data_IF_065915652711
#
_entry.id   IF_065915652711
#
_cell.length_a   1.000
_cell.length_b   1.000
_cell.length_c   1.000
_cell.angle_alpha   90.00
_cell.angle_beta   90.00
_cell.angle_gamma   90.00
#
_symmetry.space_group_name_H-M   'P 1'
#
loop_
_entity.id
_entity.type
_entity.pdbx_description
1 polymer ?
#
# COMPACT_ATOMS: atom_id res chain seq x y z
N UNK A 1 -17.55 -14.78 -0.08
CA UNK A 1 -16.70 -13.95 1.21
C UNK A 1 -15.18 -14.10 1.29
N UNK A 2 -14.16 -15.64 0.96
CA UNK A 2 -13.01 -15.77 0.91
C UNK A 2 -12.34 -15.27 -0.99
N UNK A 3 -13.57 -15.21 -1.74
CA UNK A 3 -13.24 -14.58 -2.89
C UNK A 3 -12.94 -13.33 -3.36
N UNK A 4 -14.00 -11.94 -2.47
CA UNK A 4 -14.11 -11.16 -1.78
C UNK A 4 -13.16 -10.42 -1.12
N UNK A 5 -12.44 -11.14 -0.15
CA UNK A 5 -11.45 -10.36 0.41
C UNK A 5 -10.28 -10.93 -0.46
N UNK A 6 -9.82 -12.02 -1.42
CA UNK A 6 -8.66 -11.77 -1.99
C UNK A 6 -8.66 -10.79 -2.89
N UNK A 7 -9.78 -10.11 -3.71
CA UNK A 7 -10.01 -9.07 -4.52
C UNK A 7 -9.89 -7.68 -3.96
N UNK A 8 -10.14 -7.61 -2.82
CA UNK A 8 -10.03 -6.31 -1.67
C UNK A 8 -8.71 -5.92 -1.39
N UNK A 9 -7.60 -7.14 -0.73
CA UNK A 9 -6.42 -6.86 -0.20
C UNK A 9 -5.56 -6.97 -1.77
N UNK A 10 -5.39 -7.20 -3.07
CA UNK A 10 -4.81 -7.28 -4.43
C UNK A 10 -5.21 -5.78 -4.88
N UNK A 11 -6.68 -4.76 -4.50
CA UNK A 11 -6.70 -3.54 -4.54
C UNK A 11 -6.53 -2.81 -3.19
N UNK A 12 -6.16 -3.25 -2.08
CA UNK A 12 -5.38 -2.52 -1.37
C UNK A 12 -3.67 -2.48 -1.14
N UNK A 13 -3.10 -3.78 -2.37
CA UNK A 13 -1.76 -3.62 -2.45
C UNK A 13 -0.96 -2.15 -2.60
N UNK A 14 -1.68 -1.34 -3.66
CA UNK A 14 -0.69 -0.58 -3.96
C UNK A 14 -0.70 0.40 -2.78
N UNK A 15 -1.83 0.67 -2.26
CA UNK A 15 -1.69 1.63 -1.12
C UNK A 15 -0.86 1.33 -0.24
N UNK A 16 -0.68 -0.34 0.20
CA UNK A 16 -0.41 -0.24 1.74
C UNK A 16 1.41 -0.93 0.88
N UNK A 17 1.70 -1.34 0.08
CA UNK A 17 3.45 -0.83 -0.29
C UNK A 17 3.98 0.43 -0.21
N UNK A 18 2.83 1.60 -0.71
CA UNK A 18 3.60 3.33 -0.72
C UNK A 18 3.36 3.49 1.17
N UNK A 19 2.58 2.87 1.91
CA UNK A 19 2.62 2.89 3.35
C UNK A 19 3.70 2.34 4.21
N UNK A 20 4.02 0.87 3.82
CA UNK A 20 5.18 0.82 4.18
C UNK A 20 6.50 1.06 3.88
N UNK A 21 6.48 1.61 2.50
CA UNK A 21 7.56 2.19 1.59
C UNK A 21 8.55 3.41 2.81
N UNK A 22 6.95 4.50 2.91
CA UNK A 22 7.05 5.75 3.85
C UNK A 22 6.94 5.86 5.10
N UNK A 23 6.39 4.56 5.50
CA UNK A 23 6.51 5.08 7.65
C UNK A 23 7.14 3.17 7.93
N UNK A 24 7.57 2.28 7.28
CA UNK A 24 7.57 1.05 7.71
C UNK A 24 6.96 0.84 8.99
N UNK A 25 8.16 0.33 10.21
CA UNK A 25 7.42 -0.09 11.42
C UNK A 25 6.23 1.01 12.39
N UNK A 26 6.52 2.40 11.52
CA UNK A 26 6.43 3.83 12.32
C UNK A 26 4.81 3.85 11.81
N UNK A 27 4.14 2.98 10.93
CA UNK A 27 3.15 3.14 10.29
C UNK A 27 2.32 2.75 11.58
N UNK A 28 2.57 2.21 13.00
CA UNK A 28 1.78 1.94 13.34
C UNK A 28 1.61 2.78 14.71
N UNK A 29 3.02 3.87 14.75
CA UNK A 29 3.12 4.88 15.77
C UNK A 29 1.72 5.65 16.17
N UNK A 30 0.96 6.11 16.96
CA UNK A 30 0.26 6.81 17.49
C UNK A 30 0.49 8.39 17.27
N UNK A 31 0.68 9.09 15.57
CA UNK A 31 0.76 10.40 15.56
C UNK A 31 0.30 11.03 14.29
N UNK A 32 -0.35 12.41 14.14
CA UNK A 32 0.46 12.47 12.60
C UNK A 32 1.10 12.48 12.32
N UNK A 33 2.05 11.54 11.06
CA UNK A 33 3.27 12.03 10.24
C UNK A 33 3.06 12.89 9.50
N UNK A 34 3.09 14.11 9.98
CA UNK A 34 2.78 16.00 9.49
C UNK A 34 4.15 15.46 8.90
N UNK A 35 4.16 15.42 7.42
CA UNK A 35 5.41 15.38 6.40
C UNK A 35 5.54 14.32 5.52
N UNK A 36 4.70 13.11 5.56
CA UNK A 36 4.95 12.01 5.13
C UNK A 36 3.89 11.90 3.89
N UNK A 37 4.50 12.14 3.05
CA UNK A 37 3.81 11.85 1.61
C UNK A 37 1.80 11.41 1.86
N UNK A 38 1.18 12.44 1.33
CA UNK A 38 0.03 11.97 1.04
C UNK A 38 -0.46 11.12 0.87
N UNK A 39 -0.05 10.70 -0.42
CA UNK A 39 -0.57 9.15 -0.87
C UNK A 39 0.10 8.11 -0.46
N UNK A 40 0.83 8.42 0.70
CA UNK A 40 0.70 6.82 1.63
C UNK A 40 -0.33 6.85 2.99
N UNK A 41 -1.02 7.93 2.91
CA UNK A 41 -2.38 8.01 4.15
C UNK A 41 -3.32 7.13 4.12
N UNK A 42 -3.75 6.70 2.68
CA UNK A 42 -4.64 5.44 2.76
C UNK A 42 -4.39 4.87 3.85
N UNK A 43 -3.55 3.70 2.73
CA UNK A 43 -2.40 2.86 3.37
C UNK A 43 -2.19 3.05 4.88
N UNK A 44 -1.85 3.56 5.49
CA UNK A 44 -1.37 4.01 6.64
C UNK A 44 -3.03 3.90 7.51
N UNK A 45 -3.80 4.41 7.33
CA UNK A 45 -5.37 3.91 7.63
C UNK A 45 -5.43 2.70 7.70
N UNK A 46 -5.36 1.98 6.32
CA UNK A 46 -5.70 0.61 6.18
C UNK A 46 -4.97 -0.13 7.20
N UNK A 47 -3.83 0.19 7.20
CA UNK A 47 -2.47 -0.70 8.15
C UNK A 47 -3.10 -0.44 9.73
N UNK A 48 -3.56 0.36 10.23
CA UNK A 48 -3.72 0.79 11.64
C UNK A 48 -5.06 -0.05 11.63
N UNK A 49 -6.34 0.01 10.66
CA UNK A 49 -7.72 -0.49 11.06
C UNK A 49 -7.00 -1.83 11.86
N UNK A 50 -6.13 -2.86 11.12
CA UNK A 50 -5.72 -4.13 10.99
C UNK A 50 -5.40 -4.31 12.11
N UNK A 51 -4.40 -3.38 12.31
CA UNK A 51 -3.34 -3.64 13.66
C UNK A 51 -4.40 -3.29 15.18
N UNK A 52 -5.38 -2.76 14.94
CA UNK A 52 -6.15 -2.39 16.48
C UNK A 52 -6.70 -3.38 16.57
N UNK A 53 -7.19 -4.18 15.15
CA UNK A 53 -8.04 -5.52 15.53
C UNK A 53 -7.40 -6.92 16.19
N UNK A 54 -5.81 -6.50 15.68
CA UNK A 54 -5.09 -8.14 16.05
C UNK A 54 -4.91 -8.34 17.47
N UNK A 55 -4.49 -9.63 17.49
CA UNK A 55 -4.11 -9.73 19.23
C UNK A 55 -2.51 -9.79 18.86
N UNK A 56 -1.57 -9.56 20.58
CA UNK A 56 -0.37 -9.54 20.36
C UNK A 56 0.30 -10.48 19.07
N UNK A 57 0.26 -11.30 19.31
CA UNK A 57 0.84 -12.20 18.19
C UNK A 57 0.52 -11.77 16.55
N UNK A 58 0.04 -11.52 16.54
CA UNK A 58 -0.67 -10.63 14.95
C UNK A 58 -0.53 -9.65 14.72
N UNK A 59 0.13 -8.61 16.04
CA UNK A 59 0.68 -7.63 15.93
C UNK A 59 1.86 -7.69 15.98
N UNK A 60 2.90 -8.47 16.57
CA UNK A 60 4.13 -9.30 15.98
C UNK A 60 4.47 -9.44 14.75
N UNK A 61 3.75 -10.57 14.03
CA UNK A 61 3.94 -10.96 12.69
C UNK A 61 3.64 -9.94 11.97
N UNK A 62 2.65 -9.15 11.63
CA UNK A 62 2.86 -7.96 11.04
C UNK A 62 3.49 -7.09 11.26
N UNK A 63 4.00 -6.71 12.28
CA UNK A 63 4.99 -5.87 12.36
C UNK A 63 6.56 -6.17 12.01
N UNK A 64 6.63 -7.47 11.60
CA UNK A 64 7.68 -8.45 11.06
C UNK A 64 7.67 -8.45 9.91
N UNK A 65 6.32 -8.55 9.16
CA UNK A 65 6.19 -8.56 8.25
C UNK A 65 6.66 -6.87 6.95
N UNK A 66 6.11 -5.93 7.83
CA UNK A 66 6.15 -4.53 7.71
C UNK A 66 7.71 -3.87 7.52
N UNK A 67 8.76 -4.55 8.88
CA UNK A 67 9.78 -4.40 8.81
C UNK A 67 10.61 -5.01 7.46
N UNK A 68 10.35 -6.29 6.87
CA UNK A 68 11.17 -7.30 5.84
C UNK A 68 10.80 -6.31 4.42
N UNK A 69 9.30 -6.39 4.33
CA UNK A 69 9.09 -5.12 3.14
C UNK A 69 9.69 -4.00 3.07
N UNK A 70 9.85 -2.84 4.38
CA UNK A 70 10.18 -2.11 3.90
C UNK A 70 12.07 -2.14 3.96
N UNK A 71 12.50 -3.15 4.45
CA UNK A 71 14.08 -3.35 4.11
C UNK A 71 14.13 -3.72 3.18
N UNK A 72 13.05 -4.11 2.25
CA UNK A 72 13.35 -5.00 0.97
C UNK A 72 12.30 -4.57 0.05
N UNK A 73 12.00 -3.23 -0.20
CA UNK A 73 10.99 -2.91 -1.55
C UNK A 73 10.45 -3.17 -2.69
N UNK A 74 11.93 -3.86 -3.27
CA UNK A 74 11.36 -4.65 -4.66
C UNK A 74 11.31 -6.50 -4.20
N UNK A 75 11.17 -6.43 -3.41
CA UNK A 75 11.15 -7.59 -2.78
C UNK A 75 9.43 -8.44 -3.03
N UNK A 76 8.96 -9.03 -3.96
CA UNK A 76 7.65 -9.02 -3.99
C UNK A 76 7.18 -10.09 -3.00
N UNK A 77 7.94 -11.10 -2.69
CA UNK A 77 7.87 -11.95 -1.12
C UNK A 77 7.25 -11.29 0.41
N UNK A 78 8.16 -10.19 -0.10
CA UNK A 78 8.45 -9.69 1.50
C UNK A 78 6.81 -9.03 1.60
N UNK A 79 6.50 -7.79 0.43
CA UNK A 79 5.72 -7.40 -0.02
C UNK A 79 3.93 -8.11 -0.29
N UNK A 80 4.36 -9.36 -0.59
CA UNK A 80 3.29 -10.78 -0.24
C UNK A 80 2.48 -11.18 1.24
N UNK A 81 3.72 -11.14 1.76
CA UNK A 81 3.77 -11.37 3.50
C UNK A 81 3.13 -10.67 4.00
N UNK A 82 3.01 -9.43 3.63
CA UNK A 82 1.73 -7.96 4.03
C UNK A 82 0.67 -8.54 4.11
N UNK A 83 0.34 -8.80 2.82
CA UNK A 83 -0.57 -8.92 2.29
C UNK A 83 -1.65 -10.12 2.60
N UNK A 84 -0.31 -11.41 3.07
CA UNK A 84 -0.66 -12.29 4.11
C UNK A 84 -1.10 -12.17 5.17
N UNK A 85 -0.80 -11.16 5.76
CA UNK A 85 -1.16 -11.32 7.42
C UNK A 85 -2.38 -10.06 7.25
N UNK A 86 -2.55 -9.34 6.24
CA UNK A 86 -3.99 -8.46 5.88
C UNK A 86 -4.77 -9.54 5.72
N UNK A 87 -4.74 -10.39 4.55
CA UNK A 87 -5.81 -11.44 4.61
C UNK A 87 -6.09 -11.93 5.83
N UNK A 88 -5.25 -12.69 6.79
CA UNK A 88 -5.82 -13.19 7.61
C UNK A 88 -6.63 -12.94 8.66
N UNK A 89 -6.15 -11.46 9.05
CA UNK A 89 -6.72 -10.53 9.63
C UNK A 89 -8.36 -10.00 9.41
N UNK A 90 -8.52 -10.24 8.30
CA UNK A 90 -9.83 -9.66 7.10
C UNK A 90 -10.40 -10.91 7.26
N UNK A 91 -10.23 -12.42 7.67
CA UNK A 91 -10.85 -13.70 7.63
C UNK A 91 -10.99 -13.94 9.55
N UNK A 92 -10.65 -13.25 10.32
CA UNK A 92 -10.62 -13.14 11.90
C UNK A 92 -11.86 -12.22 12.11
N UNK A 93 -11.98 -11.13 11.58
CA UNK A 93 -12.67 -10.07 12.04
C UNK A 93 -14.24 -10.22 10.63
N UNK A 94 -14.92 -10.02 10.84
CA UNK A 94 -16.47 -9.87 10.07
C UNK A 94 -16.53 -8.84 9.58
N UNK A 95 -16.06 -8.03 10.16
CA UNK A 95 -16.21 -6.29 10.00
C UNK A 95 -15.62 -5.49 8.94
N UNK A 96 -14.23 -5.94 9.27
CA UNK A 96 -12.89 -5.41 8.64
C UNK A 96 -12.85 -5.15 7.57
N UNK A 97 -13.48 -6.17 6.80
CA UNK A 97 -13.20 -6.21 5.23
C UNK A 97 -14.28 -5.00 4.81
N UNK A 98 -15.88 -5.13 5.08
CA UNK A 98 -16.40 -3.30 4.73
C UNK A 98 -15.78 -2.36 5.42
N UNK A 99 -15.16 -2.00 6.34
CA UNK A 99 -14.46 -1.22 6.57
C UNK A 99 -12.60 -0.63 5.99
N UNK A 100 -12.09 -2.08 5.65
CA UNK A 100 -11.25 -1.50 5.20
C UNK A 100 -11.92 -1.19 3.08
N UNK A 101 -12.60 -1.90 2.77
CA UNK A 101 -13.39 -1.65 1.24
C UNK A 101 -13.97 0.16 1.21
N UNK A 102 -14.36 0.48 2.24
CA UNK A 102 -14.93 1.95 2.78
C UNK A 102 -13.41 2.91 2.68
N UNK A 103 -12.56 2.48 3.14
CA UNK A 103 -10.92 3.27 3.06
C UNK A 103 -10.19 3.55 2.02
N UNK A 104 -10.74 2.32 0.75
CA UNK A 104 -9.93 2.15 -0.53
C UNK A 104 -10.84 3.80 -1.15
N UNK A 105 -9.49 4.49 -2.21
CA UNK A 105 -10.42 5.26 -2.60
C UNK A 105 -11.70 4.69 -3.90
N UNK A 106 -12.34 5.06 -3.98
CA UNK A 106 -13.54 4.60 -5.17
C UNK A 106 -12.45 3.96 -6.40
N UNK A 107 -12.96 2.88 -6.92
CA UNK A 107 -12.44 2.37 -8.03
C UNK A 107 -13.50 3.54 -9.24
N UNK A 108 -12.61 4.55 -9.42
CA UNK A 108 -12.77 5.28 -10.75
C UNK A 108 -12.54 7.34 -10.21
N UNK A 109 -12.06 6.89 -9.06
CA UNK A 109 -11.84 8.45 -8.79
C UNK A 109 -10.60 8.46 -9.92
N UNK A 110 -10.51 9.55 -10.82
CA UNK A 110 -9.94 10.12 -11.67
C UNK A 110 -9.14 10.94 -11.08
N UNK A 111 -7.58 9.96 -10.75
CA UNK A 111 -6.47 10.83 -10.64
C UNK A 111 -5.72 11.87 -11.80
N UNK A 112 -6.24 13.07 -11.53
CA UNK A 112 -6.01 14.09 -12.72
C UNK A 112 -4.46 14.42 -12.44
N UNK A 113 -3.89 13.74 -13.42
CA UNK A 113 -2.36 14.15 -13.46
C UNK A 113 -2.55 14.87 -14.68
N UNK A 114 -1.78 15.70 -14.62
CA UNK A 114 -1.79 17.74 -15.34
C UNK A 114 -0.28 17.53 -15.45
N UNK A 115 0.43 17.39 -16.70
CA UNK A 115 1.52 17.63 -16.82
C UNK A 115 1.84 19.10 -17.89
N UNK A 116 2.16 19.99 -17.67
CA UNK A 116 2.82 21.00 -19.17
C UNK A 116 4.18 21.08 -19.02
N UNK A 117 4.32 21.38 -20.34
CA UNK A 117 5.43 21.80 -20.69
C UNK A 117 6.13 20.62 -21.88
N UNK A 118 6.97 21.07 -22.90
CA UNK A 118 8.22 19.99 -23.19
C UNK A 118 8.51 19.49 -22.64
N UNK A 119 8.66 18.04 -23.29
CA UNK A 119 9.14 16.84 -22.22
C UNK A 119 8.26 16.55 -21.11
N UNK A 120 7.60 16.82 -20.48
CA UNK A 120 6.83 16.54 -19.71
C UNK A 120 6.03 14.79 -19.49
N UNK A 121 6.18 14.47 -18.24
CA UNK A 121 5.16 12.92 -18.44
C UNK A 121 4.81 13.17 -16.85
N UNK A 122 3.63 12.91 -16.93
CA UNK A 122 2.39 12.54 -16.09
C UNK A 122 1.76 10.90 -16.20
N UNK A 123 1.90 10.31 -15.42
CA UNK A 123 1.41 9.12 -15.14
C UNK A 123 1.21 8.57 -13.53
N UNK A 124 -0.08 7.98 -13.20
CA UNK A 124 -0.32 7.02 -12.34
C UNK A 124 0.11 6.28 -11.70
N UNK A 125 1.45 5.12 -12.90
CA UNK A 125 2.11 3.96 -12.23
C UNK A 125 3.04 4.45 -13.92
N UNK A 126 4.55 4.71 -13.83
CA UNK A 126 5.32 3.84 -15.41
C UNK A 126 6.09 3.44 -14.51
N UNK A 127 7.01 2.14 -15.29
CA UNK A 127 7.89 1.51 -15.08
C UNK A 127 9.05 1.81 -15.86
N UNK A 128 9.01 2.35 -17.47
CA UNK A 128 10.23 2.96 -17.70
C UNK A 128 9.92 4.49 -18.97
N UNK A 129 10.01 5.58 -18.35
CA UNK A 129 9.85 6.57 -19.54
C UNK A 129 11.02 7.38 -19.75
N UNK A 130 10.83 7.77 -21.18
CA UNK A 130 12.01 8.41 -21.44
C UNK A 130 12.06 9.55 -22.60
N UNK A 131 11.89 10.76 -22.43
CA UNK A 131 11.59 11.71 -23.00
C UNK A 131 12.53 12.99 -23.80
N UNK A 132 13.61 11.70 -24.23
CA UNK A 132 15.17 12.34 -24.61
C UNK A 132 15.10 12.26 -25.88
N UNK A 133 15.90 12.20 -26.86
CA UNK A 133 16.26 11.54 -28.30
C UNK A 133 17.34 10.90 -28.01
N UNK A 134 17.82 9.59 -28.46
CA UNK A 134 19.18 8.81 -28.17
C UNK A 134 18.82 7.92 -26.87
N UNK A 135 17.98 7.32 -26.30
CA UNK A 135 17.85 6.59 -25.46
C UNK A 135 17.77 5.22 -25.81
N UNK A 136 18.59 4.58 -25.63
CA UNK A 136 18.77 2.71 -25.77
C UNK A 136 18.11 2.23 -24.25
N UNK A 137 16.93 1.67 -24.11
CA UNK A 137 16.99 0.90 -23.08
C UNK A 137 17.34 -0.35 -23.03
N UNK A 138 17.61 -1.09 -22.25
CA UNK A 138 17.98 -2.34 -21.92
C UNK A 138 17.08 -3.10 -21.02
N UNK A 139 16.20 -4.57 -21.10
CA UNK A 139 15.83 -4.87 -20.35
C UNK A 139 16.43 -5.04 -18.98
#
# INVERSE_FOLDING_TARGET
MSADIGQLVEQAGPYLATAVSAYGVAVFARGEGAGVDATAGPGRRMLQAVWLRQDERGREALAAAVRDAHAAPDDADAAAAVRQQVKRALRDDVELPAELARMLPAAGETVKVTASGRRSIAAQSIGTAVTGDNATIRP
#
